data_IF_353474299034
#
_entry.id   IF_353474299034
#
_cell.length_a   1.000
_cell.length_b   1.000
_cell.length_c   1.000
_cell.angle_alpha   90.00
_cell.angle_beta   90.00
_cell.angle_gamma   90.00
#
_symmetry.space_group_name_H-M   'P 1'
#
loop_
_entity.id
_entity.type
_entity.pdbx_description
1 polymer ?
#
# COMPACT_ATOMS: atom_id res chain seq x y z
N UNK A 1 21.64 -6.93 28.33
CA UNK A 1 22.02 -8.51 28.21
C UNK A 1 23.44 -8.41 28.71
N UNK A 2 24.22 -7.03 27.91
CA UNK A 2 25.87 -7.12 28.37
C UNK A 2 26.24 -7.31 29.93
N UNK A 3 25.30 -6.54 30.33
CA UNK A 3 25.30 -6.12 32.00
C UNK A 3 25.27 -7.54 32.57
N UNK A 4 24.21 -8.50 32.72
CA UNK A 4 23.89 -10.10 32.99
C UNK A 4 25.17 -10.68 32.64
N UNK A 5 25.61 -10.87 31.52
CA UNK A 5 26.56 -11.66 31.18
C UNK A 5 27.80 -11.13 31.77
N UNK A 6 27.94 -9.99 31.63
CA UNK A 6 29.28 -9.40 32.30
C UNK A 6 29.14 -9.55 34.29
N UNK A 7 27.52 -9.86 34.43
CA UNK A 7 27.43 -10.11 36.15
C UNK A 7 28.12 -11.73 36.29
N UNK A 8 27.54 -12.35 35.35
CA UNK A 8 27.59 -13.82 35.08
C UNK A 8 29.22 -14.20 35.32
N UNK A 9 29.98 -13.46 34.41
CA UNK A 9 31.25 -13.58 33.88
C UNK A 9 31.97 -13.61 35.43
N UNK A 10 31.89 -12.34 36.02
CA UNK A 10 32.55 -11.94 37.56
C UNK A 10 32.12 -13.11 38.56
N UNK A 11 30.91 -13.66 38.62
CA UNK A 11 30.48 -14.80 39.12
C UNK A 11 30.93 -16.29 38.86
N UNK A 12 31.62 -16.51 38.14
CA UNK A 12 31.89 -17.56 37.38
C UNK A 12 33.73 -17.62 38.00
N UNK A 13 33.70 -16.82 37.51
CA UNK A 13 35.39 -16.17 37.83
C UNK A 13 36.11 -15.51 39.05
N UNK A 14 35.31 -15.34 39.81
CA UNK A 14 35.59 -14.80 41.04
C UNK A 14 36.19 -16.43 42.13
N UNK A 15 34.95 -17.10 42.05
CA UNK A 15 35.20 -18.69 42.65
C UNK A 15 35.85 -19.13 42.02
N UNK A 16 36.37 -19.10 41.02
CA UNK A 16 37.24 -20.35 40.29
C UNK A 16 38.58 -19.85 40.36
N UNK A 17 38.74 -18.12 40.72
CA UNK A 17 40.03 -17.86 40.86
C UNK A 17 40.46 -18.28 42.42
N UNK A 18 39.69 -17.97 43.28
CA UNK A 18 40.09 -18.72 44.59
C UNK A 18 39.96 -20.02 44.75
N UNK A 19 39.60 -21.03 44.10
CA UNK A 19 39.45 -22.83 43.65
C UNK A 19 40.84 -22.82 42.88
N UNK A 20 41.36 -22.36 42.42
CA UNK A 20 42.78 -22.64 41.54
C UNK A 20 44.22 -22.57 42.18
N UNK A 21 43.76 -21.34 43.05
CA UNK A 21 44.91 -20.46 44.23
C UNK A 21 45.20 -21.74 45.65
N UNK A 22 43.70 -22.29 46.20
CA UNK A 22 44.24 -23.48 47.00
C UNK A 22 44.81 -25.18 45.92
N UNK A 23 44.93 -25.23 44.91
CA UNK A 23 45.18 -26.44 44.28
C UNK A 23 46.72 -26.28 43.41
N UNK A 24 47.06 -24.97 43.70
CA UNK A 24 48.59 -24.47 43.65
C UNK A 24 49.38 -24.78 44.76
N UNK A 25 48.67 -24.53 45.86
CA UNK A 25 49.38 -24.81 47.42
C UNK A 25 49.33 -26.30 47.20
N UNK A 26 47.97 -27.14 47.16
CA UNK A 26 48.71 -28.89 47.20
C UNK A 26 49.34 -29.22 46.31
N UNK A 27 49.74 -28.65 45.24
CA UNK A 27 50.89 -29.38 44.70
C UNK A 27 52.39 -28.88 44.92
N UNK A 28 52.08 -27.59 45.70
CA UNK A 28 53.35 -27.20 46.35
C UNK A 28 54.01 -28.13 48.07
N UNK A 29 52.60 -28.51 48.34
CA UNK A 29 52.65 -29.67 49.42
C UNK A 29 53.10 -30.47 49.12
N UNK A 30 53.03 -31.35 47.60
CA UNK A 30 53.05 -32.43 47.41
C UNK A 30 54.44 -32.83 46.85
N UNK A 31 54.86 -31.76 46.23
CA UNK A 31 56.34 -31.47 45.58
C UNK A 31 57.64 -31.46 46.76
N UNK A 32 57.12 -31.66 48.05
CA UNK A 32 58.43 -31.72 49.12
C UNK A 32 58.86 -33.13 49.51
N UNK A 33 60.01 -33.58 48.91
CA UNK A 33 60.30 -35.15 49.53
C UNK A 33 61.26 -34.69 50.52
N UNK A 34 61.24 -35.02 51.68
CA UNK A 34 61.88 -35.24 52.60
C UNK A 34 63.49 -34.33 52.75
N UNK A 35 63.69 -33.47 53.67
CA UNK A 35 64.47 -33.17 54.49
C UNK A 35 64.29 -32.44 55.98
N UNK A 36 64.19 -33.25 57.30
CA UNK A 36 64.79 -32.94 58.41
C UNK A 36 64.94 -30.99 59.35
N UNK A 37 64.21 -30.77 60.16
CA UNK A 37 64.72 -30.47 60.95
C UNK A 37 63.90 -28.83 61.68
N UNK A 38 63.57 -28.99 62.85
CA UNK A 38 62.79 -27.85 63.89
C UNK A 38 61.83 -26.63 63.61
N UNK A 39 60.82 -26.98 64.20
CA UNK A 39 59.99 -25.96 65.16
C UNK A 39 59.89 -24.80 65.05
N UNK A 40 58.82 -24.32 64.32
CA UNK A 40 58.29 -22.61 64.10
C UNK A 40 56.35 -22.62 64.09
N UNK A 41 55.97 -21.98 64.47
CA UNK A 41 54.24 -22.33 64.24
C UNK A 41 53.94 -21.99 62.55
N UNK A 42 52.99 -22.84 62.23
CA UNK A 42 52.24 -22.64 61.34
C UNK A 42 51.13 -22.05 61.45
N UNK A 43 50.50 -21.02 61.35
CA UNK A 43 49.30 -20.55 61.49
C UNK A 43 47.83 -21.06 60.57
N UNK A 44 47.58 -22.05 61.72
CA UNK A 44 46.46 -22.99 61.20
C UNK A 44 45.27 -21.98 60.76
N UNK A 45 45.13 -20.72 59.10
CA UNK A 45 44.30 -20.16 58.87
C UNK A 45 43.37 -21.66 57.72
N UNK A 46 42.29 -21.58 58.16
CA UNK A 46 40.99 -21.72 57.48
C UNK A 46 40.71 -23.52 56.76
N UNK A 47 41.05 -24.72 57.39
CA UNK A 47 40.58 -25.37 57.18
C UNK A 47 39.07 -25.77 56.90
N UNK A 48 38.06 -24.94 56.62
CA UNK A 48 36.64 -24.74 57.32
C UNK A 48 35.96 -24.14 56.25
N UNK A 49 36.73 -24.45 54.67
CA UNK A 49 35.51 -23.59 53.67
C UNK A 49 35.32 -24.48 52.61
N UNK A 50 36.40 -25.93 52.48
CA UNK A 50 35.26 -26.57 51.07
C UNK A 50 33.85 -27.19 51.17
N UNK A 51 33.52 -27.70 52.29
CA UNK A 51 32.08 -28.17 52.26
C UNK A 51 31.09 -27.32 52.48
N UNK A 52 31.22 -26.04 52.72
CA UNK A 52 30.50 -24.90 52.69
C UNK A 52 30.24 -23.93 50.74
N UNK A 53 31.25 -23.74 50.88
CA UNK A 53 31.28 -23.25 49.52
C UNK A 53 31.43 -24.06 48.17
N UNK A 54 31.01 -25.29 48.28
CA UNK A 54 30.18 -26.13 47.28
C UNK A 54 29.06 -25.56 46.97
N UNK A 55 28.49 -26.13 47.92
CA UNK A 55 26.57 -25.57 48.35
C UNK A 55 26.35 -24.33 47.87
N UNK A 56 26.84 -23.30 48.37
CA UNK A 56 26.74 -21.81 48.11
C UNK A 56 27.42 -21.56 46.47
N UNK A 57 28.05 -22.50 46.09
CA UNK A 57 28.52 -22.23 44.25
C UNK A 57 27.64 -22.51 43.58
N UNK A 58 26.64 -24.10 44.41
CA UNK A 58 25.66 -24.52 43.63
C UNK A 58 24.71 -23.77 43.46
N UNK A 59 24.30 -23.11 44.96
CA UNK A 59 22.66 -22.44 44.98
C UNK A 59 23.01 -21.23 44.12
N UNK A 60 24.28 -20.09 44.41
CA UNK A 60 24.70 -19.22 43.16
C UNK A 60 24.04 -19.44 42.04
N UNK A 61 24.75 -20.56 41.40
CA UNK A 61 24.43 -21.06 39.95
C UNK A 61 23.44 -21.27 39.60
N UNK A 62 22.47 -21.98 40.18
CA UNK A 62 20.96 -22.02 40.18
C UNK A 62 20.17 -21.31 40.11
N UNK A 63 20.52 -20.04 41.43
CA UNK A 63 19.55 -18.73 40.89
C UNK A 63 19.96 -18.55 39.86
N UNK A 64 21.41 -17.62 39.19
CA UNK A 64 21.41 -17.27 37.90
C UNK A 64 21.05 -17.78 36.63
N UNK A 65 21.04 -19.08 37.10
CA UNK A 65 20.56 -19.80 35.69
C UNK A 65 18.54 -19.72 35.83
N UNK A 66 17.96 -19.89 37.02
CA UNK A 66 16.95 -19.57 37.45
C UNK A 66 16.09 -18.05 36.66
N UNK A 67 16.82 -17.19 37.69
CA UNK A 67 16.98 -15.54 36.63
C UNK A 67 16.87 -15.52 35.53
N UNK A 68 17.80 -16.00 34.66
CA UNK A 68 18.09 -16.31 33.53
C UNK A 68 16.99 -17.09 32.56
N UNK A 69 16.69 -18.01 33.33
CA UNK A 69 15.10 -18.04 32.34
C UNK A 69 14.36 -17.49 32.79
N UNK A 70 14.06 -17.02 33.69
CA UNK A 70 12.94 -15.82 34.00
C UNK A 70 12.73 -14.68 32.77
N UNK A 71 14.28 -14.41 32.56
CA UNK A 71 14.45 -13.15 31.32
C UNK A 71 14.10 -13.62 30.00
N UNK A 72 14.67 -14.94 29.66
CA UNK A 72 14.43 -15.40 28.48
C UNK A 72 12.78 -15.65 28.24
N UNK A 73 11.88 -15.74 29.48
CA UNK A 73 10.42 -15.67 28.93
C UNK A 73 9.42 -14.38 28.89
N UNK A 74 10.53 -12.89 29.56
CA UNK A 74 9.74 -12.29 29.92
C UNK A 74 10.60 -11.54 28.46
N UNK A 75 11.81 -11.52 27.63
CA UNK A 75 12.01 -11.31 26.94
C UNK A 75 11.20 -11.27 25.56
N UNK A 76 10.97 -12.95 25.62
CA UNK A 76 10.08 -13.57 24.45
C UNK A 76 8.72 -12.98 24.68
N UNK A 77 8.20 -12.77 25.61
CA UNK A 77 6.35 -12.31 25.78
C UNK A 77 6.46 -10.71 25.01
N UNK A 78 7.60 -9.88 25.57
CA UNK A 78 7.65 -8.63 25.01
C UNK A 78 8.08 -8.38 23.47
N UNK A 79 9.06 -9.61 22.70
CA UNK A 79 9.04 -9.86 21.70
C UNK A 79 7.99 -10.06 20.70
N UNK A 80 6.76 -10.86 21.21
CA UNK A 80 5.79 -11.15 20.77
C UNK A 80 4.71 -10.60 21.17
N UNK A 81 4.81 -9.84 21.62
CA UNK A 81 3.57 -8.35 21.74
C UNK A 81 4.37 -6.98 21.15
N UNK A 82 5.39 -6.87 20.41
CA UNK A 82 6.03 -6.00 19.75
C UNK A 82 5.58 -6.71 18.42
N UNK A 83 5.83 -7.88 17.93
CA UNK A 83 5.57 -8.49 17.05
C UNK A 83 3.36 -7.96 16.49
N UNK A 84 3.27 -8.38 17.07
CA UNK A 84 1.64 -8.45 17.48
C UNK A 84 1.33 -6.91 17.23
N UNK A 85 1.95 -5.65 17.67
CA UNK A 85 1.82 -4.70 17.68
C UNK A 85 2.14 -3.95 15.80
N UNK A 86 3.36 -4.48 15.65
CA UNK A 86 4.12 -3.70 14.39
C UNK A 86 3.34 -4.51 13.37
N UNK A 87 3.09 -5.78 13.54
CA UNK A 87 1.42 -6.14 12.30
C UNK A 87 0.10 -5.93 12.21
N UNK A 88 -0.38 -5.55 13.09
CA UNK A 88 -1.24 -4.61 13.10
C UNK A 88 -1.02 -3.21 12.57
N UNK A 89 -0.24 -2.57 13.36
CA UNK A 89 -0.12 -1.53 12.08
C UNK A 89 0.65 -1.12 11.15
N UNK A 90 1.42 -2.42 10.78
CA UNK A 90 1.68 -3.07 9.13
C UNK A 90 -0.27 -2.86 8.65
N UNK A 91 -1.33 -3.52 9.09
CA UNK A 91 -2.13 -4.09 8.50
C UNK A 91 -3.14 -2.33 8.22
N UNK A 92 -3.21 -2.08 9.08
CA UNK A 92 -3.97 -0.73 9.34
C UNK A 92 -3.02 0.37 8.44
N UNK A 93 -2.24 0.26 7.99
CA UNK A 93 -1.53 0.86 7.20
C UNK A 93 -1.31 0.62 5.76
N UNK A 94 -1.44 -0.99 5.48
CA UNK A 94 -1.75 -1.20 4.28
C UNK A 94 -3.63 -1.08 4.17
N UNK A 95 -4.02 -1.09 4.42
CA UNK A 95 -5.51 -0.69 4.60
C UNK A 95 -6.04 0.77 4.26
N UNK A 96 -5.24 1.78 4.80
CA UNK A 96 -5.27 3.50 4.73
C UNK A 96 -4.84 3.05 3.09
N UNK A 97 -3.04 2.80 3.08
CA UNK A 97 -2.89 3.01 1.73
C UNK A 97 -4.04 2.42 0.59
N UNK A 98 -4.64 1.06 0.64
CA UNK A 98 -5.61 0.64 -0.54
C UNK A 98 -6.96 1.58 -0.16
N UNK A 99 -7.17 2.22 0.64
CA UNK A 99 -8.32 3.05 0.64
C UNK A 99 -8.01 4.34 -0.03
N UNK A 100 -6.93 5.00 0.16
CA UNK A 100 -6.03 6.22 -0.61
C UNK A 100 -5.99 5.87 -2.18
N UNK A 101 -5.37 4.64 -2.01
CA UNK A 101 -5.22 4.50 -3.58
C UNK A 101 -6.85 4.34 -4.17
N UNK A 102 -7.55 3.51 -3.30
CA UNK A 102 -9.47 3.25 -4.18
C UNK A 102 -9.92 4.82 -4.34
N UNK A 103 -9.88 5.98 -3.52
CA UNK A 103 -10.18 7.25 -3.68
C UNK A 103 -9.46 8.17 -4.56
N UNK A 104 -8.20 7.95 -4.85
CA UNK A 104 -7.12 8.26 -6.12
C UNK A 104 -8.04 7.95 -7.25
N UNK A 105 -7.83 6.60 -7.51
CA UNK A 105 -8.43 5.99 -8.76
C UNK A 105 -9.64 6.77 -9.04
N UNK A 106 -10.58 7.13 -8.26
CA UNK A 106 -12.18 7.92 -8.22
C UNK A 106 -12.06 8.53 -9.04
N UNK A 107 -10.52 9.35 -8.96
CA UNK A 107 -10.40 11.50 -9.32
C UNK A 107 -9.56 11.16 -10.66
N UNK A 108 -8.18 10.11 -10.66
CA UNK A 108 -7.26 10.25 -11.49
C UNK A 108 -7.57 8.76 -12.07
N UNK A 109 -7.23 8.52 -13.83
CA UNK A 109 -7.03 7.35 -13.97
C UNK A 109 -5.58 6.41 -13.64
N UNK A 110 -6.15 5.32 -14.09
CA UNK A 110 -4.66 4.01 -13.30
C UNK A 110 -3.23 4.88 -13.89
N UNK A 111 -3.24 5.07 -14.75
CA UNK A 111 -1.59 5.28 -15.49
C UNK A 111 -1.36 6.74 -15.04
N UNK A 112 -2.31 7.93 -15.33
CA UNK A 112 -2.01 9.16 -14.48
C UNK A 112 -1.64 9.14 -12.93
N UNK A 113 -2.17 8.18 -12.36
CA UNK A 113 -1.93 8.31 -10.94
C UNK A 113 -0.56 7.37 -10.54
N UNK A 114 -0.30 6.41 -11.61
CA UNK A 114 1.34 6.08 -11.37
C UNK A 114 2.46 6.63 -11.45
N UNK A 115 2.37 7.82 -12.56
CA UNK A 115 2.76 9.11 -12.90
C UNK A 115 3.05 10.11 -12.05
N UNK A 116 2.05 10.27 -11.50
CA UNK A 116 1.99 11.23 -10.37
C UNK A 116 2.61 11.06 -9.12
N UNK A 117 2.56 9.71 -8.55
CA UNK A 117 3.26 8.97 -7.06
C UNK A 117 4.76 8.63 -7.50
N UNK A 118 5.04 8.72 -8.61
CA UNK A 118 6.65 7.45 -9.44
C UNK A 118 7.18 9.41 -9.29
N UNK A 119 6.74 10.43 -9.58
CA UNK A 119 7.66 11.63 -9.90
C UNK A 119 7.83 12.33 -8.32
N UNK A 120 8.98 12.26 -7.76
CA UNK A 120 9.30 13.32 -6.57
C UNK A 120 8.95 14.75 -7.09
N UNK A 121 7.96 15.33 -6.31
CA UNK A 121 7.26 16.77 -5.20
C UNK A 121 8.07 17.59 -6.16
N UNK A 122 7.96 17.98 -7.87
CA UNK A 122 9.03 18.99 -8.24
C UNK A 122 8.06 18.78 -9.52
N UNK A 123 6.79 19.36 -9.33
CA UNK A 123 6.46 21.03 -10.43
C UNK A 123 4.77 20.96 -10.77
N UNK A 124 4.59 22.30 -10.53
CA UNK A 124 3.41 22.67 -10.57
C UNK A 124 3.24 22.44 -12.45
N UNK A 125 3.51 21.78 -13.21
CA UNK A 125 3.51 21.05 -14.42
C UNK A 125 2.05 20.36 -14.74
N UNK A 126 1.18 20.79 -15.28
CA UNK A 126 0.02 19.99 -16.22
C UNK A 126 0.31 19.01 -16.60
N UNK A 127 0.42 17.91 -16.27
CA UNK A 127 0.64 16.83 -17.28
C UNK A 127 -0.37 16.58 -18.81
N UNK A 128 0.42 16.59 -19.62
CA UNK A 128 0.52 16.68 -21.31
C UNK A 128 0.95 15.27 -21.57
N UNK A 129 0.27 14.33 -22.41
CA UNK A 129 0.74 13.35 -23.00
C UNK A 129 -0.11 13.42 -24.21
N UNK A 130 0.95 13.78 -25.55
CA UNK A 130 0.73 13.59 -27.01
C UNK A 130 0.20 12.46 -27.35
N UNK A 131 -1.13 12.08 -27.70
CA UNK A 131 -2.13 10.42 -28.07
C UNK A 131 -2.29 10.83 -29.69
N UNK A 132 -1.51 10.03 -30.58
CA UNK A 132 -1.60 10.88 -32.37
C UNK A 132 -2.69 9.68 -32.55
N UNK A 133 -3.27 8.71 -32.03
CA UNK A 133 -5.04 8.47 -32.21
C UNK A 133 -5.80 8.29 -31.36
N UNK A 134 -6.66 9.24 -31.01
CA UNK A 134 -8.10 9.20 -29.88
C UNK A 134 -9.22 10.05 -30.78
N UNK A 135 -10.09 9.35 -30.38
CA UNK A 135 -11.33 9.32 -30.87
C UNK A 135 -12.31 10.05 -29.31
N UNK A 136 -13.36 11.01 -29.95
CA UNK A 136 -13.79 11.57 -28.88
C UNK A 136 -15.20 11.57 -29.15
N UNK A 137 -15.90 11.12 -28.29
CA UNK A 137 -17.51 11.13 -28.72
C UNK A 137 -18.29 12.18 -27.44
N UNK A 138 -19.41 12.85 -27.71
CA UNK A 138 -19.95 13.81 -26.91
C UNK A 138 -21.79 13.59 -27.47
N UNK A 139 -22.10 12.57 -26.61
CA UNK A 139 -23.65 12.16 -26.26
C UNK A 139 -24.28 13.35 -25.73
N UNK A 140 -25.49 14.59 -26.33
CA UNK A 140 -26.07 15.15 -25.42
C UNK A 140 -27.66 14.72 -25.20
N UNK A 141 -28.12 14.95 -24.50
CA UNK A 141 -29.63 14.80 -24.31
C UNK A 141 -30.43 16.39 -24.81
N UNK A 142 -30.76 16.43 -25.61
CA UNK A 142 -31.37 18.11 -25.85
C UNK A 142 -32.24 18.10 -25.63
N UNK A 143 -33.67 17.61 -25.19
CA UNK A 143 -34.56 18.15 -24.91
C UNK A 143 -34.90 18.09 -23.12
N UNK A 144 -33.80 18.09 -22.58
CA UNK A 144 -33.56 18.18 -21.21
C UNK A 144 -33.73 19.47 -20.04
N UNK A 145 -33.45 20.28 -21.12
CA UNK A 145 -33.45 22.08 -20.56
C UNK A 145 -34.93 22.01 -20.38
N UNK A 146 -35.98 21.49 -21.23
CA UNK A 146 -37.51 21.98 -21.34
C UNK A 146 -37.95 20.94 -20.48
N UNK A 147 -37.69 19.45 -20.23
CA UNK A 147 -38.06 19.03 -18.92
C UNK A 147 -37.86 19.52 -18.09
N UNK A 148 -36.39 19.75 -17.57
CA UNK A 148 -35.96 20.66 -16.25
C UNK A 148 -36.88 21.77 -16.17
N UNK A 149 -37.94 21.41 -15.23
CA UNK A 149 -38.93 22.74 -14.56
C UNK A 149 -38.45 22.65 -13.01
N UNK A 150 -38.07 23.70 -12.51
CA UNK A 150 -37.78 24.11 -11.15
C UNK A 150 -38.95 24.67 -10.51
N UNK A 151 -40.06 23.81 -9.82
CA UNK A 151 -41.32 24.21 -9.32
C UNK A 151 -41.49 23.35 -7.95
N UNK A 152 -41.68 24.28 -7.13
CA UNK A 152 -42.40 23.80 -5.55
C UNK A 152 -43.15 22.68 -6.02
N UNK A 153 -43.91 21.86 -6.76
CA UNK A 153 -44.49 21.15 -7.25
C UNK A 153 -43.73 20.01 -7.78
N UNK A 154 -42.71 20.23 -8.19
CA UNK A 154 -41.70 18.98 -8.73
C UNK A 154 -40.34 19.05 -7.56
N UNK A 155 -40.53 18.88 -6.36
CA UNK A 155 -39.25 19.00 -5.36
C UNK A 155 -38.58 19.95 -5.88
N UNK A 156 -38.81 21.06 -6.39
CA UNK A 156 -37.22 22.10 -7.18
C UNK A 156 -36.54 21.38 -8.10
N UNK A 157 -37.23 20.57 -8.99
CA UNK A 157 -36.18 19.65 -9.69
C UNK A 157 -35.57 18.58 -9.68
N UNK A 158 -35.58 18.13 -8.54
CA UNK A 158 -34.75 17.67 -8.04
C UNK A 158 -34.83 15.98 -8.28
N UNK A 159 -36.18 15.73 -8.96
CA UNK A 159 -36.40 14.51 -9.55
C UNK A 159 -36.35 14.34 -10.73
N UNK A 160 -36.15 15.36 -11.87
CA UNK A 160 -35.54 15.55 -13.18
C UNK A 160 -33.93 15.38 -12.68
N UNK A 161 -33.49 15.86 -11.83
CA UNK A 161 -31.93 15.50 -11.52
C UNK A 161 -31.37 13.89 -11.53
N UNK A 162 -32.28 13.08 -10.99
CA UNK A 162 -32.47 11.73 -10.49
C UNK A 162 -32.62 11.07 -11.50
N UNK A 163 -33.76 11.33 -12.56
CA UNK A 163 -33.63 10.63 -13.68
C UNK A 163 -32.36 10.77 -14.21
N UNK A 164 -31.81 11.83 -14.85
CA UNK A 164 -30.78 12.53 -15.21
C UNK A 164 -29.12 10.70 -14.30
N UNK A 165 -29.21 11.22 -13.43
CA UNK A 165 -28.07 9.96 -12.46
C UNK A 165 -28.46 8.59 -12.92
N UNK A 166 -29.70 8.44 -13.12
CA UNK A 166 -30.37 6.75 -13.83
C UNK A 166 -29.73 6.98 -14.76
N UNK A 167 -29.84 7.69 -16.11
CA UNK A 167 -29.30 7.46 -17.02
C UNK A 167 -27.97 7.71 -16.98
N UNK A 168 -27.28 8.50 -16.47
CA UNK A 168 -25.81 8.67 -16.70
C UNK A 168 -25.03 7.08 -15.82
N UNK A 169 -25.81 6.83 -15.01
CA UNK A 169 -25.46 5.56 -14.28
C UNK A 169 -25.69 4.11 -15.10
N UNK A 170 -26.64 4.00 -15.92
CA UNK A 170 -26.99 3.00 -17.32
C UNK A 170 -25.77 2.83 -18.35
N UNK A 171 -24.92 4.54 -18.25
CA UNK A 171 -24.17 4.60 -19.56
C UNK A 171 -22.88 4.09 -19.04
N UNK A 172 -22.81 4.48 -18.00
CA UNK A 172 -21.70 3.92 -16.96
C UNK A 172 -21.12 2.11 -16.72
N UNK A 173 -22.10 1.96 -16.41
CA UNK A 173 -22.52 0.12 -16.61
C UNK A 173 -22.18 -0.07 -18.13
N UNK A 174 -23.00 0.32 -19.05
CA UNK A 174 -22.15 -0.08 -20.26
C UNK A 174 -20.72 0.01 -20.73
N UNK A 175 -20.30 0.88 -20.64
CA UNK A 175 -18.83 1.53 -20.71
C UNK A 175 -17.98 0.39 -19.73
N UNK A 176 -18.97 -0.12 -18.84
CA UNK A 176 -17.54 -1.32 -17.96
C UNK A 176 -17.59 -2.27 -17.94
N UNK A 177 -18.19 -2.63 -19.17
CA UNK A 177 -18.12 -3.87 -20.10
C UNK A 177 -16.93 -3.84 -20.47
N UNK A 178 -16.64 -5.27 -20.83
CA UNK A 178 -15.22 -5.84 -21.24
C UNK A 178 -15.41 -5.63 -22.44
N UNK A 179 -16.18 -5.66 -23.44
CA UNK A 179 -16.20 -5.19 -25.13
C UNK A 179 -15.39 -3.61 -25.43
N UNK A 180 -15.86 -2.79 -24.04
CA UNK A 180 -15.73 -1.21 -24.15
C UNK A 180 -14.26 -0.81 -23.02
N UNK A 181 -13.51 -2.04 -22.55
CA UNK A 181 -12.39 -1.25 -22.05
C UNK A 181 -11.32 -0.66 -22.32
N UNK A 182 -11.55 -0.50 -23.63
CA UNK A 182 -10.44 0.58 -24.92
C UNK A 182 -11.32 2.24 -24.16
N UNK A 183 -12.41 1.95 -23.81
CA UNK A 183 -13.23 3.30 -23.80
C UNK A 183 -13.32 3.97 -22.29
N UNK A 184 -13.17 5.36 -22.00
CA UNK A 184 -12.90 5.75 -20.95
C UNK A 184 -13.57 7.15 -21.17
N UNK A 185 -14.20 7.06 -19.33
CA UNK A 185 -15.49 8.55 -19.73
C UNK A 185 -14.34 9.67 -18.89
N UNK A 186 -14.80 10.67 -19.68
CA UNK A 186 -13.62 11.49 -19.99
C UNK A 186 -14.35 12.64 -18.56
N UNK A 187 -15.48 12.70 -18.69
CA UNK A 187 -16.52 13.86 -18.13
C UNK A 187 -18.08 13.92 -18.20
N UNK A 188 -18.56 14.23 -17.41
CA UNK A 188 -20.60 14.55 -17.67
C UNK A 188 -20.56 16.26 -17.50
N UNK A 189 -20.94 16.73 -18.19
CA UNK A 189 -21.16 18.20 -18.32
C UNK A 189 -22.93 18.33 -18.15
N UNK A 190 -23.46 18.76 -17.53
CA UNK A 190 -24.84 18.72 -17.34
C UNK A 190 -25.47 17.51 -18.03
N UNK A 191 -26.36 17.24 -18.98
CA UNK A 191 -26.89 16.47 -19.68
C UNK A 191 -26.75 15.94 -20.85
N UNK A 192 -24.64 16.16 -20.74
CA UNK A 192 -23.85 15.77 -22.11
C UNK A 192 -22.87 14.98 -20.97
N UNK A 193 -22.97 13.70 -22.07
CA UNK A 193 -21.50 12.58 -21.79
C UNK A 193 -20.51 12.85 -22.61
N UNK A 194 -19.57 12.72 -22.20
CA UNK A 194 -18.17 12.66 -22.70
C UNK A 194 -17.17 11.85 -22.44
N UNK A 195 -17.20 10.82 -23.48
CA UNK A 195 -15.72 9.40 -23.58
C UNK A 195 -15.06 9.68 -24.39
N UNK A 196 -14.15 8.98 -24.37
CA UNK A 196 -12.72 8.85 -25.79
C UNK A 196 -12.22 7.69 -25.38
N UNK A 197 -11.89 7.47 -26.51
CA UNK A 197 -10.64 5.63 -26.73
C UNK A 197 -9.56 6.48 -27.22
N UNK A 198 -8.66 5.30 -26.76
CA UNK A 198 -6.90 5.47 -27.60
C UNK A 198 -6.40 6.28 -26.17
N UNK A 199 -6.89 6.49 -25.48
CA UNK A 199 -6.18 7.05 -24.44
C UNK A 199 -5.20 6.59 -23.57
N UNK A 200 -5.46 4.88 -22.88
CA UNK A 200 -4.86 3.98 -22.42
C UNK A 200 -3.50 3.38 -23.85
N UNK A 201 -2.33 3.55 -23.44
CA UNK A 201 -1.26 3.15 -24.04
C UNK A 201 -0.73 1.81 -24.12
N UNK A 202 -1.30 1.34 -22.84
CA UNK A 202 -1.40 -0.43 -22.58
C UNK A 202 -2.64 -1.07 -23.39
N UNK A 203 -3.70 -1.00 -23.67
CA UNK A 203 -4.78 -1.44 -24.16
C UNK A 203 -5.02 -1.03 -25.71
N UNK A 204 -3.88 -0.08 -26.10
CA UNK A 204 -4.16 0.71 -27.86
C UNK A 204 -3.77 -0.43 -28.49
N UNK A 205 -4.49 -0.95 -29.44
CA UNK A 205 -3.95 -1.64 -30.61
C UNK A 205 -3.64 -0.50 -31.79
N UNK A 206 -2.65 -0.58 -31.54
CA UNK A 206 -2.02 0.59 -33.05
C UNK A 206 -2.19 0.27 -34.38
N UNK A 207 -2.65 -1.05 -34.60
CA UNK A 207 -2.40 -1.40 -36.50
C UNK A 207 -3.90 -1.95 -36.70
N UNK A 208 -4.94 -2.46 -35.79
CA UNK A 208 -6.19 -2.74 -36.05
C UNK A 208 -7.31 -1.41 -35.56
N UNK A 209 -7.04 -0.01 -35.40
CA UNK A 209 -7.73 0.98 -34.43
C UNK A 209 -9.23 0.15 -34.58
N UNK A 210 -9.08 -0.52 -33.49
CA UNK A 210 -9.90 -1.46 -33.01
C UNK A 210 -11.32 -0.62 -31.87
N UNK A 211 -10.17 0.37 -31.65
CA UNK A 211 -10.95 1.77 -30.21
C UNK A 211 -12.01 2.40 -30.96
N UNK A 212 -11.95 2.54 -32.39
CA UNK A 212 -12.44 3.69 -32.90
C UNK A 212 -14.35 2.86 -33.59
N UNK A 213 -13.83 1.62 -33.61
CA UNK A 213 -14.66 0.72 -33.84
C UNK A 213 -15.79 0.71 -32.77
N UNK A 214 -15.18 0.40 -31.74
CA UNK A 214 -15.45 0.24 -30.30
C UNK A 214 -16.56 1.49 -29.44
N UNK A 215 -16.04 2.62 -30.13
CA UNK A 215 -16.58 3.86 -29.38
C UNK A 215 -18.15 4.22 -30.54
N UNK A 216 -17.71 3.42 -31.98
CA UNK A 216 -19.27 3.68 -32.79
C UNK A 216 -19.92 2.97 -32.35
N UNK A 217 -19.43 2.06 -32.10
CA UNK A 217 -20.74 0.75 -31.10
C UNK A 217 -21.00 1.30 -29.80
N UNK A 218 -20.08 1.45 -29.04
CA UNK A 218 -21.03 2.55 -28.00
C UNK A 218 -21.65 3.36 -27.78
N UNK A 219 -21.54 4.04 -29.26
CA UNK A 219 -22.41 5.16 -29.51
C UNK A 219 -23.62 4.98 -29.72
N UNK A 220 -23.92 3.26 -30.69
CA UNK A 220 -24.96 2.96 -31.15
C UNK A 220 -25.59 1.94 -30.30
N UNK A 221 -25.04 1.44 -28.76
CA UNK A 221 -25.79 1.13 -27.84
C UNK A 221 -26.11 2.36 -26.75
N UNK A 222 -25.61 3.30 -26.77
CA UNK A 222 -26.05 4.57 -25.75
C UNK A 222 -27.58 4.78 -26.79
N UNK A 223 -27.73 5.05 -27.93
CA UNK A 223 -28.90 5.52 -28.56
C UNK A 223 -29.89 4.19 -28.61
N UNK A 224 -29.89 3.07 -28.32
CA UNK A 224 -30.42 2.10 -28.22
C UNK A 224 -31.07 2.07 -26.73
N UNK A 225 -30.25 2.39 -25.70
CA UNK A 225 -30.47 2.31 -23.80
C UNK A 225 -31.64 3.88 -23.74
N UNK A 226 -31.12 4.36 -24.48
CA UNK A 226 -31.72 5.99 -24.39
C UNK A 226 -33.72 5.44 -24.89
N UNK A 227 -33.81 4.94 -26.09
CA UNK A 227 -34.87 4.37 -26.39
C UNK A 227 -35.62 3.06 -25.93
N UNK A 228 -34.66 2.51 -24.76
CA UNK A 228 -35.37 1.96 -23.87
C UNK A 228 -35.98 2.63 -22.48
N UNK A 229 -34.94 3.65 -22.10
CA UNK A 229 -35.36 4.38 -20.97
C UNK A 229 -36.60 5.53 -21.68
N UNK A 230 -36.74 5.80 -22.45
CA UNK A 230 -37.72 6.30 -23.19
C UNK A 230 -39.34 6.03 -23.03
N UNK A 231 -39.16 4.49 -23.38
CA UNK A 231 -40.20 3.30 -23.08
C UNK A 231 -40.41 3.22 -21.64
N UNK A 232 -39.70 3.05 -20.61
CA UNK A 232 -40.03 2.87 -19.55
C UNK A 232 -40.38 3.99 -18.42
N UNK A 233 -39.93 5.06 -18.77
CA UNK A 233 -40.03 6.44 -17.96
C UNK A 233 -41.44 6.96 -18.51
N UNK A 234 -41.98 6.66 -19.74
CA UNK A 234 -42.88 7.59 -20.42
C UNK A 234 -42.66 8.97 -20.96
N UNK A 235 -41.74 9.07 -21.23
CA UNK A 235 -40.33 10.59 -22.10
C UNK A 235 -40.01 10.68 -23.00
N UNK A 236 -39.81 11.22 -23.83
CA UNK A 236 -39.45 11.23 -24.99
C UNK A 236 -37.96 11.77 -25.23
N UNK A 237 -37.01 12.00 -24.69
CA UNK A 237 -35.64 12.13 -24.71
C UNK A 237 -34.91 12.16 -25.89
N UNK A 238 -34.76 13.28 -27.08
CA UNK A 238 -33.73 12.92 -28.27
C UNK A 238 -32.25 13.27 -27.85
N UNK A 239 -31.67 12.11 -27.98
CA UNK A 239 -29.93 12.37 -27.81
C UNK A 239 -29.22 12.46 -29.13
N UNK A 240 -28.17 13.67 -29.68
CA UNK A 240 -27.77 13.50 -29.78
C UNK A 240 -26.04 13.24 -30.40
N UNK A 241 -25.38 12.47 -30.91
CA UNK A 241 -24.25 11.54 -30.89
C UNK A 241 -23.21 12.37 -31.87
N UNK A 242 -22.12 13.25 -31.17
CA UNK A 242 -21.08 13.92 -32.41
C UNK A 242 -20.21 13.08 -31.46
N UNK A 243 -19.03 12.35 -33.19
CA UNK A 243 -17.94 11.50 -32.69
C UNK A 243 -16.61 12.49 -33.79
N UNK A 244 -15.58 12.83 -32.92
CA UNK A 244 -14.75 13.70 -33.62
C UNK A 244 -13.64 12.91 -33.09
N UNK A 245 -13.04 12.47 -34.86
CA UNK A 245 -11.69 11.56 -34.85
C UNK A 245 -11.03 12.66 -35.29
N UNK A 246 -9.94 13.04 -34.94
CA UNK A 246 -8.82 13.97 -35.07
C UNK A 246 -7.99 13.33 -37.13
N UNK A 247 -7.96 14.32 -37.28
CA UNK A 247 -7.32 14.05 -39.40
C UNK A 247 -5.99 12.95 -39.28
N UNK A 248 -6.14 11.96 -39.83
CA UNK A 248 -5.05 10.90 -40.12
C UNK A 248 -4.33 11.01 -41.08
N UNK A 249 -3.47 12.72 -41.14
CA UNK A 249 -2.86 12.81 -42.41
C UNK A 249 -1.29 13.85 -41.64
N UNK A 250 -0.15 13.13 -41.22
CA UNK A 250 1.17 13.63 -41.28
C UNK A 250 1.80 12.84 -41.95
N UNK A 251 2.18 13.70 -43.09
CA UNK A 251 3.34 13.17 -43.83
C UNK A 251 4.48 13.40 -42.63
N UNK A 252 5.65 12.85 -43.38
CA UNK A 252 6.88 12.94 -42.69
C UNK A 252 7.58 13.90 -42.99
N UNK A 253 6.96 15.09 -43.18
CA UNK A 253 8.03 16.49 -43.41
C UNK A 253 7.10 17.45 -43.70
N UNK A 254 7.01 18.51 -42.57
CA UNK A 254 6.82 19.65 -42.78
C UNK A 254 4.97 19.78 -42.14
N UNK A 255 4.43 19.93 -40.74
CA UNK A 255 4.08 20.88 -40.07
C UNK A 255 3.56 20.51 -38.92
N UNK A 256 3.65 21.29 -37.54
CA UNK A 256 3.00 20.94 -36.55
C UNK A 256 2.14 20.71 -36.33
N UNK A 257 1.30 19.37 -36.12
CA UNK A 257 0.09 18.90 -35.85
C UNK A 257 -0.76 19.82 -35.09
N UNK A 258 -1.69 20.17 -35.18
CA UNK A 258 -3.07 20.52 -34.41
C UNK A 258 -2.62 19.56 -32.55
N UNK A 259 -2.16 19.94 -31.88
CA UNK A 259 -2.29 19.45 -30.74
C UNK A 259 -3.73 19.56 -30.17
N UNK A 260 -4.65 18.72 -30.01
CA UNK A 260 -5.94 18.25 -29.47
C UNK A 260 -5.25 18.39 -27.81
N UNK A 261 -5.31 19.52 -27.46
CA UNK A 261 -5.24 19.71 -25.95
C UNK A 261 -6.19 19.74 -25.32
N UNK A 262 -5.94 18.08 -25.09
CA UNK A 262 -7.28 17.65 -23.67
C UNK A 262 -6.61 17.94 -22.53
N UNK A 263 -7.27 19.28 -21.83
CA UNK A 263 -6.69 19.44 -20.35
C UNK A 263 -7.65 18.88 -19.38
N UNK A 264 -7.68 17.34 -19.10
CA UNK A 264 -7.59 16.74 -18.28
C UNK A 264 -7.84 17.63 -16.98
N UNK A 265 -8.74 18.66 -17.00
CA UNK A 265 -8.94 19.02 -15.17
C UNK A 265 -10.01 18.32 -14.44
#
# INVERSE_FOLDING_TARGET
MVAIEATYLVLVEGPQAALFDNADLLVVANALPFFNVTQGECPAEGKVALRYVTPVVLAVFALALYLHAQQVESTARLDFLWKLQATGEKEEMEELQAYNRRLLHNILPKDVAAHFLARERRNDELYYQSCECVAVMFASISNFSEFYVELEANNEGVECLRLLNEIIADFDEIISEQKYRQLEKIKTIGSTYMAASGLNAATYDREGRSHIAALADYAMHLMEQMKYINEHSFNNFQMKIGEQVPPFFCPPSLLTPPSLSLSLF
#
